data_IF_313476793345
#
_entry.id   IF_313476793345
#
_cell.length_a   1.000
_cell.length_b   1.000
_cell.length_c   1.000
_cell.angle_alpha   90.00
_cell.angle_beta   90.00
_cell.angle_gamma   90.00
#
_symmetry.space_group_name_H-M   'P 1'
#
loop_
_entity.id
_entity.type
_entity.pdbx_description
1 polymer ?
#
# COMPACT_ATOMS: atom_id res chain seq x y z
N UNK A 1 18.57 20.53 10.59
CA UNK A 1 17.64 19.81 10.38
C UNK A 1 16.97 20.28 9.89
N UNK A 2 16.95 20.56 8.60
CA UNK A 2 15.40 21.21 7.31
C UNK A 2 14.36 20.09 7.21
N UNK A 3 13.20 20.42 7.05
CA UNK A 3 12.37 19.08 6.38
C UNK A 3 12.79 18.26 5.86
N UNK A 4 13.27 18.53 4.43
CA UNK A 4 13.66 17.54 3.46
C UNK A 4 14.36 15.98 4.45
N UNK A 5 15.85 16.72 5.52
CA UNK A 5 16.38 15.86 6.10
C UNK A 5 15.16 14.87 6.94
N UNK A 6 14.24 15.76 7.99
CA UNK A 6 13.73 15.30 8.72
C UNK A 6 13.00 13.87 7.85
N UNK A 7 12.24 13.91 6.91
CA UNK A 7 11.70 12.97 6.34
C UNK A 7 12.50 12.08 5.98
N UNK A 8 13.72 12.22 5.12
CA UNK A 8 14.42 11.11 4.74
C UNK A 8 14.86 10.71 6.18
N UNK A 9 15.10 11.33 7.15
CA UNK A 9 15.31 10.11 8.56
C UNK A 9 13.90 9.67 8.85
N UNK A 10 12.99 10.01 8.59
CA UNK A 10 11.80 8.71 8.90
C UNK A 10 11.73 7.84 7.89
N UNK A 11 11.93 8.07 6.79
CA UNK A 11 11.73 7.18 6.46
C UNK A 11 12.94 5.75 6.39
N UNK A 12 13.97 6.31 6.51
CA UNK A 12 15.52 5.53 6.91
C UNK A 12 14.74 5.01 8.33
N UNK A 13 13.97 5.71 9.58
CA UNK A 13 13.59 4.76 10.73
C UNK A 13 12.57 3.81 10.32
N UNK A 14 11.51 3.80 9.23
CA UNK A 14 10.80 2.80 8.54
C UNK A 14 11.29 1.66 7.85
N UNK A 15 12.49 1.96 7.25
CA UNK A 15 13.39 1.16 6.87
C UNK A 15 14.02 -0.21 8.49
N UNK A 16 14.35 0.53 8.98
CA UNK A 16 15.21 -0.46 10.30
C UNK A 16 13.86 -0.75 10.83
N UNK A 17 12.83 -0.37 11.38
CA UNK A 17 11.87 -1.20 11.77
C UNK A 17 11.26 -2.48 10.65
N UNK A 18 11.17 -1.93 9.72
CA UNK A 18 10.36 -3.00 8.76
C UNK A 18 10.99 -3.48 7.75
N UNK A 19 12.40 -3.60 7.59
CA UNK A 19 13.13 -4.09 6.18
C UNK A 19 13.53 -5.21 6.69
N UNK A 20 13.57 -5.76 8.33
CA UNK A 20 13.86 -7.00 8.49
C UNK A 20 12.23 -7.83 8.79
N UNK A 21 10.88 -7.30 8.29
CA UNK A 21 9.99 -7.34 8.57
C UNK A 21 9.35 -7.72 7.67
N UNK A 22 10.27 -8.23 6.44
CA UNK A 22 9.55 -8.31 5.05
C UNK A 22 9.18 -7.47 3.72
N UNK A 23 9.73 -6.21 4.89
CA UNK A 23 9.47 -5.05 3.28
C UNK A 23 10.33 -5.11 2.33
N UNK A 24 11.80 -4.89 3.00
CA UNK A 24 12.51 -5.39 1.74
C UNK A 24 12.06 -6.48 0.84
N UNK A 25 12.00 -7.82 1.58
CA UNK A 25 11.66 -8.84 0.73
C UNK A 25 10.71 -8.69 -0.71
N UNK A 26 9.70 -8.36 0.03
CA UNK A 26 8.27 -7.03 -0.39
C UNK A 26 8.55 -6.63 -1.37
N UNK A 27 9.53 -5.84 -1.75
CA UNK A 27 10.14 -4.53 -3.14
C UNK A 27 11.11 -5.23 -4.06
N UNK A 28 11.45 -6.54 -3.32
CA UNK A 28 12.69 -7.27 -4.38
C UNK A 28 11.83 -8.26 -5.12
N UNK A 29 11.35 -9.36 -4.38
CA UNK A 29 10.04 -10.25 -4.96
C UNK A 29 9.00 -10.08 -6.02
N UNK A 30 8.61 -8.71 -5.55
CA UNK A 30 7.61 -8.07 -6.55
C UNK A 30 8.38 -7.94 -7.85
N UNK A 31 9.73 -8.00 -7.75
CA UNK A 31 10.33 -7.27 -9.29
C UNK A 31 10.12 -5.53 -9.28
N UNK A 32 9.53 -4.82 -8.46
CA UNK A 32 9.27 -3.08 -8.62
C UNK A 32 10.57 -2.80 -8.77
N UNK A 33 11.61 -3.00 -7.47
CA UNK A 33 13.14 -2.48 -7.44
C UNK A 33 13.65 -3.63 -6.86
N UNK A 34 14.85 -3.40 -7.82
CA UNK A 34 16.41 -4.15 -7.11
C UNK A 34 16.65 -4.76 -5.78
N UNK A 35 17.46 -5.02 -5.59
CA UNK A 35 17.58 -5.50 -4.00
C UNK A 35 18.83 -4.21 -3.68
N UNK A 36 19.79 -3.66 -4.03
CA UNK A 36 20.51 -2.68 -4.27
C UNK A 36 20.00 -1.50 -3.84
N UNK A 37 18.88 -0.99 -4.82
CA UNK A 37 18.16 -0.14 -4.35
C UNK A 37 17.06 0.04 -3.70
N UNK A 38 16.57 -0.76 -3.15
CA UNK A 38 15.70 -1.20 -2.03
C UNK A 38 16.51 -0.75 -1.01
N UNK A 39 17.56 -1.55 -0.29
CA UNK A 39 18.82 -1.14 0.24
C UNK A 39 19.31 0.30 0.56
N UNK A 40 19.34 1.05 -0.70
CA UNK A 40 19.55 2.85 -0.98
C UNK A 40 17.90 3.61 -0.08
N UNK A 41 17.14 3.03 -0.78
CA UNK A 41 15.81 3.66 -0.55
C UNK A 41 15.58 3.34 0.91
N UNK A 42 15.64 2.44 2.13
CA UNK A 42 15.33 2.22 3.22
C UNK A 42 16.54 2.79 3.81
N UNK A 43 17.64 3.21 3.45
CA UNK A 43 18.58 3.97 4.20
C UNK A 43 18.35 5.02 4.20
N UNK A 44 17.14 5.84 3.40
CA UNK A 44 16.57 7.31 3.49
C UNK A 44 17.62 8.26 2.20
N UNK A 45 18.18 7.37 1.76
CA UNK A 45 19.34 7.97 0.89
C UNK A 45 18.64 8.56 -0.71
N UNK A 46 17.73 7.60 -1.12
CA UNK A 46 16.62 8.34 -2.55
C UNK A 46 15.27 8.32 -1.95
N UNK A 47 15.04 9.44 -1.90
CA UNK A 47 13.68 9.55 -1.35
C UNK A 47 12.91 9.10 -1.74
N UNK A 48 12.55 10.07 -3.77
CA UNK A 48 11.72 10.33 -4.20
C UNK A 48 11.30 8.42 -4.82
N UNK A 49 12.42 7.74 -4.37
CA UNK A 49 12.01 6.64 -4.75
C UNK A 49 11.51 5.87 -4.22
N UNK A 50 11.87 5.98 -2.15
CA UNK A 50 11.59 5.85 -0.93
C UNK A 50 10.17 6.04 -1.28
N UNK A 51 9.43 7.21 -1.50
CA UNK A 51 8.29 7.78 -1.12
C UNK A 51 7.25 7.11 -2.14
N UNK A 52 7.78 7.04 -3.41
CA UNK A 52 6.95 6.25 -4.58
C UNK A 52 6.63 4.59 -3.78
N UNK A 53 7.93 3.78 -3.82
CA UNK A 53 7.76 2.28 -3.03
C UNK A 53 7.28 2.47 -1.94
N UNK A 54 7.35 3.53 -0.78
CA UNK A 54 6.52 3.25 0.09
C UNK A 54 4.52 3.56 -0.08
N UNK A 55 4.58 4.20 -0.84
CA UNK A 55 2.98 4.49 -0.86
C UNK A 55 2.47 3.64 -2.22
N UNK A 56 3.29 2.68 -2.75
CA UNK A 56 2.82 1.34 -3.48
C UNK A 56 2.45 0.33 -2.34
N UNK A 57 3.38 -0.04 -1.81
CA UNK A 57 3.29 -1.14 -0.65
C UNK A 57 2.34 -0.63 -0.06
N UNK A 58 1.87 0.99 0.88
CA UNK A 58 0.93 1.35 1.43
C UNK A 58 -0.90 0.96 0.80
N UNK A 59 -0.49 0.85 -0.76
CA UNK A 59 -1.96 1.02 -1.51
C UNK A 59 -2.22 -0.37 -1.39
N UNK A 60 -0.88 -1.44 -1.89
CA UNK A 60 -1.30 -2.92 -1.60
C UNK A 60 -1.85 -3.51 -0.34
N UNK A 61 -1.49 -2.67 0.92
CA UNK A 61 -1.15 -3.38 2.10
C UNK A 61 -2.76 -3.02 2.02
N UNK A 62 -3.39 -1.90 1.96
CA UNK A 62 -4.52 -1.08 2.04
C UNK A 62 -5.65 -1.92 1.10
N UNK A 63 -5.44 -2.67 -0.34
CA UNK A 63 -6.13 -3.11 -0.94
C UNK A 63 -6.48 -4.97 -0.65
N UNK A 64 -5.36 -5.07 0.41
CA UNK A 64 -5.55 -6.43 1.06
C UNK A 64 -6.49 -6.67 2.21
N UNK A 65 -6.04 -5.56 2.65
CA UNK A 65 -6.72 -5.34 4.25
C UNK A 65 -7.97 -5.08 4.07
N UNK A 66 -8.47 -4.49 2.99
CA UNK A 66 -9.84 -4.03 2.62
C UNK A 66 -10.50 -5.08 1.69
N UNK A 67 -9.75 -5.73 1.02
CA UNK A 67 -10.66 -7.27 0.78
C UNK A 67 -10.87 -7.84 2.00
N UNK A 68 -10.06 -8.16 3.13
CA UNK A 68 -10.38 -8.61 3.92
C UNK A 68 -11.40 -8.62 4.87
N UNK A 69 -11.40 -7.14 5.41
CA UNK A 69 -12.74 -6.22 5.82
C UNK A 69 -13.72 -6.32 4.90
N UNK A 70 -13.85 -6.31 3.54
CA UNK A 70 -15.26 -6.72 2.93
C UNK A 70 -15.60 -7.73 3.01
N UNK A 71 -14.98 -9.40 3.07
CA UNK A 71 -15.41 -10.60 3.03
C UNK A 71 -15.55 -10.91 4.57
N UNK A 72 -15.20 -10.10 5.49
CA UNK A 72 -15.59 -10.47 7.12
C UNK A 72 -16.68 -9.45 6.70
N UNK A 73 -16.97 -8.35 6.56
CA UNK A 73 -18.56 -7.67 6.62
C UNK A 73 -19.44 -8.74 5.53
N UNK A 74 -19.21 -8.97 4.44
CA UNK A 74 -20.26 -9.39 3.89
C UNK A 74 -20.92 -11.11 4.14
N UNK A 75 -19.86 -11.53 5.45
CA UNK A 75 -20.21 -12.95 6.22
C UNK A 75 -21.18 -12.28 7.76
N UNK A 76 -20.98 -11.24 8.01
CA UNK A 76 -22.08 -10.52 8.80
C UNK A 76 -23.31 -9.31 8.31
N UNK A 77 -23.20 -9.16 7.05
CA UNK A 77 -24.30 -8.69 6.64
C UNK A 77 -25.80 -8.33 6.86
N UNK A 78 -26.07 -9.75 7.45
CA UNK A 78 -27.99 -10.06 7.67
C UNK A 78 -28.15 -9.39 9.23
N UNK A 79 -27.01 -8.67 10.02
CA UNK A 79 -27.17 -7.89 11.12
C UNK A 79 -27.27 -6.29 11.03
N UNK A 80 -26.86 -5.76 10.02
CA UNK A 80 -26.72 -4.77 9.22
C UNK A 80 -27.88 -3.47 8.93
N UNK A 81 -28.41 -2.32 9.10
CA UNK A 81 -29.11 -1.96 8.62
C UNK A 81 -29.20 -1.17 7.36
N UNK A 82 -29.93 -1.21 6.56
CA UNK A 82 -29.90 -1.17 5.24
C UNK A 82 -28.86 0.29 4.23
N UNK A 83 -28.68 0.75 5.23
CA UNK A 83 -28.43 2.19 5.28
C UNK A 83 -26.78 2.22 4.68
N UNK A 84 -25.88 1.32 5.56
CA UNK A 84 -24.92 0.61 5.56
C UNK A 84 -24.41 -0.27 4.07
N UNK A 85 -25.60 -0.85 3.84
CA UNK A 85 -25.52 -1.55 2.40
C UNK A 85 -25.18 -0.76 1.02
N UNK A 86 -26.04 -0.07 1.03
CA UNK A 86 -25.79 1.38 -0.19
C UNK A 86 -24.80 2.14 -0.11
N UNK A 87 -23.99 2.21 0.63
CA UNK A 87 -22.83 2.98 0.82
C UNK A 87 -21.75 1.67 0.80
N UNK A 88 -21.60 0.76 1.07
CA UNK A 88 -20.85 -0.33 0.62
C UNK A 88 -20.76 -0.57 -0.79
N UNK A 89 -21.92 -1.39 -1.31
CA UNK A 89 -22.12 -1.06 -2.48
C UNK A 89 -21.85 0.03 -3.69
N UNK A 90 -21.81 0.96 -3.68
CA UNK A 90 -21.09 2.22 -4.00
C UNK A 90 -19.47 2.30 -3.80
N UNK A 91 -19.15 1.53 -2.50
CA UNK A 91 -17.70 2.20 -2.33
C UNK A 91 -16.99 0.46 -2.79
N UNK A 92 -17.81 -0.57 -3.06
CA UNK A 92 -17.38 -1.57 -3.49
C UNK A 92 -16.94 -2.09 -5.58
N UNK A 93 -18.03 -0.57 -5.82
CA UNK A 93 -18.25 -0.62 -7.22
C UNK A 93 -17.42 0.38 -7.39
N UNK A 94 -16.62 1.66 -6.98
CA UNK A 94 -15.71 2.52 -6.95
C UNK A 94 -14.18 1.67 -6.70
N UNK A 95 -13.86 0.93 -5.97
CA UNK A 95 -12.97 -0.23 -6.03
C UNK A 95 -12.79 -0.90 -7.32
N UNK A 96 -13.99 -1.68 -7.74
CA UNK A 96 -13.96 -2.41 -8.61
C UNK A 96 -13.42 -1.45 -10.36
N UNK A 97 -14.17 -0.16 -9.89
CA UNK A 97 -13.81 0.62 -11.40
C UNK A 97 -12.03 0.99 -11.06
N UNK A 98 -11.61 0.88 -10.03
CA UNK A 98 -9.78 1.54 -9.40
C UNK A 98 -9.17 0.51 -10.59
N UNK A 99 -9.65 -1.03 -9.79
CA UNK A 99 -9.12 -1.70 -10.80
C UNK A 99 -9.31 -2.43 -12.05
N UNK A 100 -9.81 -1.80 -12.65
CA UNK A 100 -10.41 -2.14 -14.38
C UNK A 100 -9.38 -0.68 -15.16
N UNK A 101 -9.06 -0.12 -14.38
CA UNK A 101 -8.54 1.32 -15.02
C UNK A 101 -6.67 1.09 -14.69
N UNK A 102 -6.60 0.59 -13.95
CA UNK A 102 -4.66 -0.22 -13.91
C UNK A 102 -4.60 -1.21 -15.19
N UNK A 103 -5.43 -2.27 -15.38
CA UNK A 103 -5.92 -3.24 -16.15
C UNK A 103 -5.86 -2.57 -17.59
N UNK A 104 -6.22 -0.99 -18.18
CA UNK A 104 -6.03 -0.32 -19.54
C UNK A 104 -4.89 0.05 -20.28
N UNK A 105 -4.26 0.70 -18.38
CA UNK A 105 -2.77 1.44 -19.14
C UNK A 105 -1.31 0.02 -19.44
N UNK A 106 -1.99 -1.11 -19.50
CA UNK A 106 -0.92 -2.22 -19.26
C UNK A 106 -1.08 -2.81 -20.43
N UNK A 107 -1.87 -2.83 -21.74
CA UNK A 107 -2.17 -3.08 -22.73
C UNK A 107 -1.72 -1.56 -24.08
#
# INVERSE_FOLDING_TARGET
MGGFHTLSCFIAAIGKLWGDGGLRDLLVDSSVYAAATVDQMLCGKQFNRAVRGLTLVYEALCSLWFGAFFRWLNDKIEKFPENTLTLFSTFMSMFQAGKTVEAKHLC
#
